data_IF_622447262470
#
_entry.id   IF_622447262470
#
_cell.length_a   1.000
_cell.length_b   1.000
_cell.length_c   1.000
_cell.angle_alpha   90.00
_cell.angle_beta   90.00
_cell.angle_gamma   90.00
#
_symmetry.space_group_name_H-M   'P 1'
#
loop_
_entity.id
_entity.type
_entity.pdbx_description
1 polymer ?
#
# COMPACT_ATOMS: atom_id res chain seq x y z
N UNK A 1 10.89 -18.13 63.99
CA UNK A 1 12.06 -17.67 62.72
C UNK A 1 12.23 -19.90 62.37
N UNK A 2 11.85 -20.48 62.92
CA UNK A 2 11.80 -22.06 62.59
C UNK A 2 10.67 -22.50 61.77
N UNK A 3 9.81 -22.05 60.82
CA UNK A 3 9.12 -22.47 60.08
C UNK A 3 9.41 -22.42 58.60
N UNK A 4 10.31 -21.06 57.90
CA UNK A 4 10.81 -20.90 57.18
C UNK A 4 11.83 -21.80 56.33
N UNK A 5 12.44 -22.32 57.36
CA UNK A 5 14.04 -22.85 56.99
C UNK A 5 13.46 -24.24 56.62
N UNK A 6 12.56 -25.49 57.26
CA UNK A 6 12.33 -26.16 56.88
C UNK A 6 11.02 -26.48 55.34
N UNK A 7 10.48 -25.23 54.89
CA UNK A 7 10.16 -24.89 53.70
C UNK A 7 10.75 -24.70 52.63
N UNK A 8 12.15 -24.30 52.82
CA UNK A 8 13.32 -24.08 51.73
C UNK A 8 13.95 -25.08 51.35
N UNK A 9 14.52 -26.43 52.76
CA UNK A 9 14.71 -27.72 52.34
C UNK A 9 13.90 -28.46 51.58
N UNK A 10 12.61 -28.45 52.27
CA UNK A 10 11.51 -29.61 51.28
C UNK A 10 10.98 -29.12 50.11
N UNK A 11 11.71 -27.68 49.73
CA UNK A 11 11.53 -27.64 48.06
C UNK A 11 12.76 -27.84 47.54
N UNK A 12 14.32 -27.81 47.95
CA UNK A 12 15.45 -28.32 47.71
C UNK A 12 15.35 -29.68 47.28
N UNK A 13 14.87 -30.49 48.31
CA UNK A 13 14.72 -32.10 48.15
C UNK A 13 13.75 -32.20 46.82
N UNK A 14 12.61 -31.77 46.99
CA UNK A 14 11.68 -32.18 45.93
C UNK A 14 12.02 -31.67 44.72
N UNK A 15 12.76 -30.53 44.51
CA UNK A 15 13.53 -30.01 42.74
C UNK A 15 14.85 -30.74 42.87
N UNK A 16 15.47 -31.40 43.69
CA UNK A 16 16.57 -32.95 42.85
C UNK A 16 16.21 -33.75 42.85
N UNK A 17 14.51 -34.18 43.39
CA UNK A 17 14.23 -35.72 43.03
C UNK A 17 13.56 -35.70 41.96
N UNK A 18 12.75 -34.21 41.10
CA UNK A 18 12.36 -33.99 40.12
C UNK A 18 13.31 -34.26 38.96
N UNK A 19 14.76 -33.69 39.22
CA UNK A 19 15.62 -33.18 38.33
C UNK A 19 16.14 -34.39 38.06
N UNK A 20 16.33 -35.21 39.30
CA UNK A 20 17.00 -36.70 38.82
C UNK A 20 15.87 -37.58 37.88
N UNK A 21 14.39 -37.58 38.55
CA UNK A 21 13.81 -38.53 37.67
C UNK A 21 13.26 -37.67 36.33
N UNK A 22 13.80 -36.62 35.69
CA UNK A 22 13.73 -36.82 34.68
C UNK A 22 15.38 -36.92 33.96
N UNK A 23 16.83 -37.31 34.44
CA UNK A 23 17.58 -37.68 33.74
C UNK A 23 17.63 -38.81 34.12
N UNK A 24 16.45 -39.66 34.72
CA UNK A 24 16.67 -41.07 34.97
C UNK A 24 15.84 -41.68 33.51
N UNK A 25 15.01 -40.96 33.20
CA UNK A 25 14.11 -41.11 32.04
C UNK A 25 13.93 -40.47 30.89
N UNK A 26 15.26 -39.45 30.32
CA UNK A 26 15.87 -39.17 29.52
C UNK A 26 14.60 -38.71 28.20
N UNK A 27 14.38 -39.86 27.23
CA UNK A 27 13.88 -40.24 26.32
C UNK A 27 11.98 -39.28 26.77
N UNK A 28 11.37 -39.73 27.62
CA UNK A 28 10.09 -39.63 27.82
C UNK A 28 10.41 -38.21 28.39
N UNK A 29 10.91 -37.21 29.13
CA UNK A 29 11.44 -35.99 29.61
C UNK A 29 11.14 -35.35 27.95
N UNK A 30 12.29 -35.55 27.12
CA UNK A 30 12.29 -34.50 26.10
C UNK A 30 11.78 -34.88 25.31
N UNK A 31 10.60 -35.84 25.05
CA UNK A 31 9.50 -35.56 24.08
C UNK A 31 8.37 -34.92 24.87
N UNK A 32 8.23 -35.22 26.00
CA UNK A 32 7.15 -34.11 26.45
C UNK A 32 7.50 -32.44 26.62
N UNK A 33 8.92 -32.41 26.85
CA UNK A 33 9.43 -31.00 26.91
C UNK A 33 9.35 -30.65 25.58
N UNK A 34 9.66 -31.58 24.58
CA UNK A 34 9.58 -30.83 23.32
C UNK A 34 8.30 -30.95 22.67
N UNK A 35 7.07 -31.13 22.80
CA UNK A 35 5.73 -31.31 22.43
C UNK A 35 4.97 -30.11 23.27
N UNK A 36 5.37 -29.68 24.58
CA UNK A 36 5.25 -28.79 25.64
C UNK A 36 5.44 -27.01 24.59
N UNK A 37 6.78 -27.11 24.05
CA UNK A 37 7.59 -26.34 23.48
C UNK A 37 7.01 -26.10 21.82
N UNK A 38 6.53 -27.14 21.18
CA UNK A 38 6.27 -26.75 20.02
C UNK A 38 4.87 -26.19 19.98
N UNK A 39 4.23 -26.57 21.65
CA UNK A 39 2.44 -26.23 21.27
C UNK A 39 2.29 -24.55 21.23
N UNK A 40 3.28 -24.47 22.63
CA UNK A 40 3.60 -23.02 23.05
C UNK A 40 3.96 -21.60 22.00
N UNK A 41 4.61 -22.21 20.99
CA UNK A 41 6.09 -21.47 20.20
C UNK A 41 4.71 -21.29 19.16
N UNK A 42 4.04 -22.46 18.44
CA UNK A 42 2.98 -22.74 17.97
C UNK A 42 1.62 -21.16 18.12
N UNK A 43 1.31 -21.33 19.28
CA UNK A 43 0.42 -20.24 19.61
C UNK A 43 0.81 -19.08 19.74
N UNK A 44 2.26 -18.94 19.80
CA UNK A 44 2.63 -17.41 20.61
C UNK A 44 2.85 -17.10 18.78
N UNK A 45 3.64 -17.61 18.10
CA UNK A 45 3.85 -17.09 16.61
C UNK A 45 2.57 -16.70 15.65
N UNK A 46 1.38 -17.86 16.12
CA UNK A 46 0.27 -17.22 15.50
C UNK A 46 -0.38 -16.00 15.91
N UNK A 47 -0.21 -16.01 17.38
CA UNK A 47 -0.80 -14.47 18.06
C UNK A 47 -0.12 -13.58 17.79
N UNK A 48 1.52 -13.82 17.41
CA UNK A 48 2.34 -12.80 16.86
C UNK A 48 1.65 -12.46 15.21
N UNK A 49 1.71 -13.12 14.48
CA UNK A 49 1.50 -13.09 13.51
C UNK A 49 0.14 -12.01 13.14
N UNK A 50 -0.72 -12.77 14.02
CA UNK A 50 -2.47 -12.40 13.79
C UNK A 50 -2.41 -10.72 13.93
N UNK A 51 -1.56 -10.27 15.22
CA UNK A 51 -1.50 -9.01 15.79
C UNK A 51 -1.06 -7.78 14.72
N UNK A 52 0.24 -8.75 13.99
CA UNK A 52 1.59 -7.77 13.25
C UNK A 52 -0.12 -7.57 11.84
N UNK A 53 -1.06 -8.32 11.75
CA UNK A 53 -1.99 -8.63 10.31
C UNK A 53 -2.65 -7.11 10.42
N UNK A 54 -3.70 -7.40 12.29
CA UNK A 54 -4.36 -6.72 12.59
C UNK A 54 -3.68 -4.55 12.34
N UNK A 55 -2.59 -4.65 12.97
CA UNK A 55 -1.80 -3.31 12.88
C UNK A 55 -1.97 -3.17 11.25
N UNK A 56 -0.89 -3.99 10.40
CA UNK A 56 -1.36 -3.80 9.24
C UNK A 56 -2.62 -3.44 8.67
N UNK A 57 -3.62 -4.15 8.81
CA UNK A 57 -5.08 -3.56 7.95
C UNK A 57 -4.87 -2.10 8.45
N UNK A 58 -5.18 -1.81 10.30
CA UNK A 58 -5.55 -0.63 10.57
C UNK A 58 -5.10 0.45 9.86
N UNK A 59 -3.65 0.51 9.75
CA UNK A 59 -2.63 1.12 9.25
C UNK A 59 -3.25 1.75 7.75
N UNK A 60 -3.13 0.66 6.93
CA UNK A 60 -4.42 0.73 5.52
C UNK A 60 -5.49 1.24 5.45
N UNK A 61 -6.11 1.07 6.72
CA UNK A 61 -7.58 1.92 6.72
C UNK A 61 -7.39 3.60 7.27
N UNK A 62 -6.08 3.39 7.81
CA UNK A 62 -6.39 4.62 8.17
C UNK A 62 -5.87 6.26 6.80
N UNK A 63 -4.60 4.96 6.17
CA UNK A 63 -4.27 5.86 4.97
C UNK A 63 -5.04 6.25 4.10
N UNK A 64 -6.25 5.06 3.49
CA UNK A 64 -7.38 5.53 2.61
C UNK A 64 -8.30 6.50 3.00
N UNK A 65 -8.80 6.22 4.32
CA UNK A 65 -9.38 7.52 4.94
C UNK A 65 -10.43 6.60 5.29
N UNK A 66 -11.26 6.69 6.77
CA UNK A 66 -12.50 6.06 6.90
C UNK A 66 -14.25 6.59 6.13
N UNK A 67 -13.89 7.60 5.37
CA UNK A 67 -15.03 8.28 4.80
C UNK A 67 -14.57 8.04 3.35
N UNK A 68 -13.70 7.31 2.59
CA UNK A 68 -13.39 6.75 1.11
C UNK A 68 -14.19 6.06 0.62
N UNK A 69 -14.91 5.93 -0.71
CA UNK A 69 -15.60 5.39 -1.37
C UNK A 69 -14.83 5.20 -2.73
N UNK A 70 -14.65 3.81 -3.04
CA UNK A 70 -14.36 3.47 -4.11
C UNK A 70 -15.44 2.81 -5.40
N UNK A 71 -15.29 3.64 -6.20
CA UNK A 71 -16.49 3.14 -7.22
C UNK A 71 -15.53 3.06 -8.48
N UNK A 72 -15.61 1.25 -8.60
CA UNK A 72 -14.95 1.12 -10.36
C UNK A 72 -15.78 -0.28 -10.91
N UNK A 73 -15.21 -0.39 -11.91
CA UNK A 73 -15.77 -1.15 -13.34
C UNK A 73 -15.76 -2.13 -12.52
N UNK A 74 -14.82 -2.50 -11.95
CA UNK A 74 -14.05 -4.00 -11.83
C UNK A 74 -13.87 -3.98 -9.89
N UNK A 75 -14.33 -5.08 -9.35
CA UNK A 75 -14.43 -4.50 -8.13
C UNK A 75 -13.43 -6.36 -7.94
N UNK A 76 -12.68 -6.33 -6.95
CA UNK A 76 -11.79 -7.11 -6.53
C UNK A 76 -13.01 -8.59 -5.86
N UNK A 77 -14.03 -8.55 -5.24
CA UNK A 77 -14.79 -9.07 -4.69
C UNK A 77 -15.72 -9.57 -5.55
N UNK A 78 -16.69 -8.72 -6.98
CA UNK A 78 -17.17 -9.47 -8.01
C UNK A 78 -16.10 -10.67 -8.60
N UNK A 79 -14.93 -11.04 -8.22
CA UNK A 79 -13.56 -11.69 -9.08
C UNK A 79 -13.58 -12.91 -7.72
N UNK A 80 -14.08 -12.64 -6.51
CA UNK A 80 -13.66 -13.75 -5.65
C UNK A 80 -15.01 -14.56 -5.74
N UNK A 81 -16.23 -13.78 -6.15
CA UNK A 81 -17.92 -14.74 -6.03
C UNK A 81 -18.05 -15.29 -7.28
N UNK A 82 -16.82 -15.82 -8.28
CA UNK A 82 -16.93 -16.74 -9.11
C UNK A 82 -17.41 -15.70 -10.61
N UNK A 83 -17.61 -14.28 -10.50
CA UNK A 83 -18.30 -14.06 -11.54
C UNK A 83 -17.40 -14.22 -13.25
N UNK A 84 -17.15 -14.27 -14.16
CA UNK A 84 -16.23 -14.18 -15.56
C UNK A 84 -15.91 -13.21 -15.69
N UNK A 85 -14.71 -12.85 -16.09
CA UNK A 85 -14.30 -11.47 -16.17
C UNK A 85 -14.80 -11.16 -17.74
N UNK A 86 -15.67 -11.81 -18.78
CA UNK A 86 -16.58 -11.86 -19.50
C UNK A 86 -17.47 -10.95 -19.24
N UNK A 87 -18.28 -11.01 -18.08
CA UNK A 87 -19.23 -10.55 -17.67
C UNK A 87 -19.15 -8.77 -17.17
N UNK A 88 -17.98 -9.26 -16.17
CA UNK A 88 -17.41 -7.65 -15.90
C UNK A 88 -17.03 -6.79 -16.83
N UNK A 89 -16.74 -7.50 -18.18
CA UNK A 89 -16.32 -6.65 -19.52
C UNK A 89 -17.58 -6.15 -20.23
N UNK A 90 -18.28 -6.58 -19.90
CA UNK A 90 -19.85 -6.38 -20.84
C UNK A 90 -20.77 -4.76 -19.82
N UNK A 91 -19.92 -5.09 -18.02
CA UNK A 91 -20.90 -3.38 -17.90
C UNK A 91 -20.11 -2.60 -18.60
N UNK A 92 -21.44 -1.46 -18.12
CA UNK A 92 -20.68 0.25 -18.63
C UNK A 92 -19.70 0.86 -17.93
N UNK A 93 -18.84 1.78 -18.65
CA UNK A 93 -17.89 2.37 -18.69
C UNK A 93 -18.40 3.31 -17.26
N UNK A 94 -17.82 3.73 -16.49
CA UNK A 94 -17.69 4.67 -15.61
C UNK A 94 -17.06 6.27 -16.41
N UNK A 95 -17.68 7.27 -16.26
CA UNK A 95 -17.40 8.28 -17.09
C UNK A 95 -16.95 9.42 -16.45
N UNK A 96 -16.59 10.56 -16.36
CA UNK A 96 -15.91 12.09 -16.04
C UNK A 96 -17.84 12.63 -15.35
N UNK A 97 -18.90 12.05 -16.60
CA UNK A 97 -20.04 12.81 -16.34
C UNK A 97 -21.05 12.38 -14.91
N UNK A 98 -20.49 10.77 -14.46
CA UNK A 98 -21.20 10.21 -13.55
C UNK A 98 -20.20 10.82 -12.34
N UNK A 99 -18.89 11.43 -12.67
CA UNK A 99 -18.36 11.52 -11.25
C UNK A 99 -18.96 12.99 -11.44
N UNK A 100 -19.35 13.99 -11.61
CA UNK A 100 -20.04 15.33 -11.91
C UNK A 100 -21.55 14.89 -11.43
N UNK A 101 -21.88 13.72 -11.52
CA UNK A 101 -23.48 13.74 -11.31
C UNK A 101 -23.42 13.46 -9.56
N UNK A 102 -22.33 12.65 -8.79
CA UNK A 102 -21.66 12.23 -8.06
C UNK A 102 -21.63 13.70 -6.89
N UNK A 103 -20.57 14.62 -7.59
CA UNK A 103 -20.39 16.05 -6.71
C UNK A 103 -21.56 16.56 -6.80
N UNK A 104 -23.01 16.45 -6.93
CA UNK A 104 -24.05 17.48 -7.01
C UNK A 104 -24.50 16.51 -5.71
N UNK A 105 -24.22 15.65 -5.21
CA UNK A 105 -24.73 14.95 -4.03
C UNK A 105 -24.02 15.93 -2.69
N UNK A 106 -25.14 16.19 -1.74
CA UNK A 106 -24.53 16.60 -0.19
C UNK A 106 -23.96 15.82 0.29
N UNK A 107 -23.79 14.44 0.39
CA UNK A 107 -23.19 13.52 1.03
C UNK A 107 -22.03 13.81 0.52
N UNK A 108 -21.62 14.01 -0.60
CA UNK A 108 -20.43 13.98 -0.81
C UNK A 108 -19.23 15.11 -0.85
N UNK A 109 -18.34 15.21 -0.13
CA UNK A 109 -17.54 16.41 0.41
C UNK A 109 -16.41 16.55 -1.21
N UNK A 110 -16.10 15.16 -2.08
CA UNK A 110 -15.26 15.76 -3.24
C UNK A 110 -15.18 14.21 -4.08
N UNK A 111 -15.32 14.29 -5.00
CA UNK A 111 -14.92 13.23 -6.13
C UNK A 111 -13.92 13.01 -6.73
N UNK A 112 -12.73 12.15 -6.67
CA UNK A 112 -11.51 12.18 -7.53
C UNK A 112 -11.79 11.07 -8.31
N UNK A 113 -11.46 11.29 -9.98
CA UNK A 113 -11.45 10.66 -10.69
C UNK A 113 -9.98 9.86 -10.98
N UNK A 114 -10.06 9.06 -11.18
CA UNK A 114 -8.40 7.69 -11.75
C UNK A 114 -8.82 7.35 -12.61
N UNK A 115 -8.05 7.60 -13.67
CA UNK A 115 -8.04 6.54 -15.03
C UNK A 115 -6.75 5.89 -15.35
N UNK A 116 -6.58 4.31 -15.77
CA UNK A 116 -5.69 3.90 -15.43
C UNK A 116 -5.32 3.05 -14.15
N UNK A 117 -6.58 2.77 -13.61
CA UNK A 117 -6.62 2.14 -12.60
C UNK A 117 -5.55 0.87 -12.44
N UNK A 118 -6.13 -0.09 -11.64
CA UNK A 118 -6.05 -1.50 -11.19
C UNK A 118 -5.41 -2.18 -12.13
N UNK A 119 -6.88 -1.79 -13.28
CA UNK A 119 -6.58 -2.59 -14.63
C UNK A 119 -6.44 -1.73 -15.76
N UNK A 120 -5.59 -1.65 -16.33
CA UNK A 120 -5.00 -0.36 -17.43
C UNK A 120 -4.39 0.37 -16.75
N UNK A 121 -4.16 0.62 -16.09
CA UNK A 121 -2.29 1.12 -15.55
C UNK A 121 -1.34 1.00 -16.37
N UNK A 122 -0.87 1.95 -17.07
CA UNK A 122 0.84 1.69 -17.58
C UNK A 122 1.55 1.57 -17.08
N UNK A 123 2.45 0.33 -17.16
CA UNK A 123 4.36 0.58 -16.26
C UNK A 123 4.87 0.94 -17.50
N UNK A 124 5.05 2.60 -17.14
CA UNK A 124 6.03 3.13 -17.63
C UNK A 124 7.93 3.18 -17.11
N UNK A 125 8.81 3.38 -17.89
CA UNK A 125 9.96 3.48 -17.18
C UNK A 125 10.31 5.63 -17.71
N UNK A 126 10.57 5.90 -16.61
CA UNK A 126 10.67 7.37 -16.50
C UNK A 126 12.19 7.73 -16.79
N UNK A 127 12.84 8.37 -17.13
CA UNK A 127 14.23 8.70 -17.60
C UNK A 127 14.54 10.19 -17.08
N UNK A 128 15.41 10.60 -16.79
CA UNK A 128 15.90 12.19 -16.43
C UNK A 128 17.69 11.84 -16.86
N UNK A 129 17.80 12.35 -17.70
CA UNK A 129 19.64 12.48 -18.09
C UNK A 129 19.88 11.34 -18.08
N UNK A 130 20.74 10.58 -17.21
CA UNK A 130 21.60 9.21 -17.07
C UNK A 130 20.35 8.60 -16.22
N UNK A 131 19.73 9.03 -15.72
CA UNK A 131 18.79 8.65 -14.58
C UNK A 131 17.25 7.91 -14.84
N UNK A 132 17.20 6.60 -14.44
CA UNK A 132 16.39 5.98 -15.08
C UNK A 132 15.45 5.24 -14.07
N UNK A 133 14.38 5.03 -14.25
CA UNK A 133 13.61 4.32 -13.14
C UNK A 133 13.29 2.58 -13.68
N UNK A 134 12.54 2.02 -12.59
CA UNK A 134 11.85 0.67 -13.17
C UNK A 134 10.96 0.94 -13.67
N UNK A 135 10.33 0.40 -14.27
CA UNK A 135 8.98 0.34 -15.01
C UNK A 135 8.15 0.63 -13.46
N UNK A 136 7.28 1.71 -13.76
CA UNK A 136 6.21 1.69 -12.87
C UNK A 136 4.76 2.44 -12.94
N UNK A 137 4.31 2.36 -12.17
CA UNK A 137 2.41 2.66 -12.71
C UNK A 137 2.25 4.12 -12.82
N UNK A 138 1.39 4.08 -13.83
CA UNK A 138 1.55 6.10 -14.41
C UNK A 138 0.02 5.50 -14.77
N UNK A 139 -0.54 6.63 -13.90
CA UNK A 139 -2.38 6.58 -14.09
C UNK A 139 -2.56 8.25 -14.50
N UNK A 140 -3.81 8.49 -14.76
CA UNK A 140 -4.25 9.72 -14.85
C UNK A 140 -5.81 10.17 -13.92
N UNK A 141 -4.87 11.00 -13.48
CA UNK A 141 -6.04 11.62 -12.33
C UNK A 141 -6.86 12.97 -12.25
N UNK A 142 -7.84 13.49 -11.58
CA UNK A 142 -8.13 14.89 -11.30
C UNK A 142 -7.08 15.46 -10.43
N UNK A 143 -7.53 17.09 -10.34
CA UNK A 143 -6.48 18.06 -9.70
C UNK A 143 -6.91 17.60 -7.95
N UNK A 144 -8.07 17.57 -7.63
CA UNK A 144 -8.44 17.48 -6.29
C UNK A 144 -8.17 15.44 -5.60
N UNK A 145 -7.47 14.67 -6.60
CA UNK A 145 -7.03 13.34 -6.03
C UNK A 145 -6.06 12.99 -5.13
N UNK A 146 -4.88 13.68 -4.85
CA UNK A 146 -3.87 13.95 -3.84
C UNK A 146 -4.62 14.06 -2.06
N UNK A 147 -5.73 14.87 -2.25
CA UNK A 147 -6.56 15.65 -1.27
C UNK A 147 -7.83 14.73 -0.44
N UNK A 148 -8.37 14.32 -1.69
CA UNK A 148 -9.33 12.98 -1.92
C UNK A 148 -9.07 11.72 -0.84
N UNK A 149 -7.65 11.43 -1.61
CA UNK A 149 -6.99 9.92 -1.33
C UNK A 149 -6.00 10.16 0.05
N UNK A 150 -6.13 11.35 0.24
CA UNK A 150 -5.71 11.97 2.05
C UNK A 150 -3.27 11.69 1.95
N UNK A 151 -3.41 12.22 0.00
CA UNK A 151 -1.65 11.62 0.33
C UNK A 151 -1.11 12.67 0.17
N UNK A 152 -0.16 12.82 1.34
CA UNK A 152 0.74 14.06 2.04
C UNK A 152 1.63 14.80 0.70
N UNK A 153 1.70 15.52 0.27
CA UNK A 153 2.78 16.35 -0.09
C UNK A 153 4.04 16.69 0.35
N UNK A 154 5.19 16.21 -0.16
CA UNK A 154 6.43 16.76 0.29
C UNK A 154 6.77 17.70 -0.55
N UNK A 155 6.80 17.72 -1.76
CA UNK A 155 7.43 18.93 -2.56
C UNK A 155 6.49 19.81 -3.33
N UNK A 156 6.47 20.96 -3.84
CA UNK A 156 5.05 21.32 -4.79
C UNK A 156 4.25 21.13 -4.50
N UNK A 157 3.82 20.90 -5.92
CA UNK A 157 2.10 21.05 -5.30
C UNK A 157 1.32 20.13 -6.43
N UNK A 158 -0.29 19.76 -6.39
CA UNK A 158 -0.58 18.90 -7.16
C UNK A 158 -1.07 19.48 -8.76
N UNK A 159 -0.83 19.10 -9.63
CA UNK A 159 -1.54 20.03 -10.71
C UNK A 159 -2.84 20.38 -10.45
N UNK A 160 -2.64 21.88 -11.09
CA UNK A 160 -4.27 22.77 -11.27
C UNK A 160 -5.45 22.37 -12.05
N UNK A 161 -6.65 22.42 -11.96
CA UNK A 161 -7.80 22.01 -12.76
C UNK A 161 -7.52 22.71 -14.11
N UNK A 162 -6.99 24.28 -14.27
CA UNK A 162 -6.70 24.60 -15.58
C UNK A 162 -5.13 23.50 -16.17
N UNK A 163 -4.50 23.12 -15.55
CA UNK A 163 -3.44 21.87 -16.08
C UNK A 163 -4.22 20.64 -16.31
N UNK A 164 -4.90 20.55 -16.10
CA UNK A 164 -6.09 19.39 -16.38
C UNK A 164 -6.53 19.64 -17.68
N UNK A 165 -8.01 20.57 -17.53
CA UNK A 165 -8.70 21.21 -18.68
C UNK A 165 -7.39 21.45 -20.38
N UNK A 166 -6.48 22.14 -19.55
CA UNK A 166 -5.69 22.53 -20.73
C UNK A 166 -4.59 20.97 -21.48
N UNK A 167 -4.86 20.17 -20.64
CA UNK A 167 -4.21 18.87 -21.05
C UNK A 167 -2.74 19.38 -20.83
N UNK A 168 -2.30 19.49 -20.36
CA UNK A 168 -0.99 20.05 -19.75
C UNK A 168 -0.11 18.69 -19.30
N UNK A 169 1.22 18.33 -20.18
CA UNK A 169 2.46 17.23 -19.32
C UNK A 169 2.81 17.51 -18.06
N UNK A 170 2.32 17.53 -17.51
CA UNK A 170 2.77 17.70 -15.87
C UNK A 170 2.30 16.45 -15.33
N UNK A 171 3.39 16.04 -14.50
CA UNK A 171 3.41 15.16 -13.80
C UNK A 171 3.50 15.01 -12.08
N UNK A 172 3.06 14.46 -10.87
CA UNK A 172 3.33 14.66 -10.02
C UNK A 172 3.74 13.26 -9.84
N UNK A 173 5.31 12.83 -8.87
CA UNK A 173 5.72 11.55 -8.49
C UNK A 173 5.68 11.24 -7.29
N UNK A 174 6.06 10.29 -6.93
CA UNK A 174 5.48 9.00 -5.89
C UNK A 174 7.04 9.32 -5.57
N UNK A 175 7.35 8.97 -3.98
CA UNK A 175 8.69 9.16 -3.20
C UNK A 175 9.64 8.31 -4.19
N UNK A 176 9.41 7.47 -4.43
CA UNK A 176 10.54 6.07 -5.03
C UNK A 176 11.06 6.32 -6.71
N UNK A 177 10.00 7.25 -7.32
CA UNK A 177 10.38 7.58 -8.54
C UNK A 177 11.35 8.59 -8.51
N UNK A 178 10.78 9.61 -7.63
CA UNK A 178 11.61 10.98 -7.07
C UNK A 178 13.09 10.65 -6.83
N UNK A 179 12.95 10.02 -5.64
CA UNK A 179 14.72 9.56 -5.66
C UNK A 179 15.50 8.81 -6.65
N UNK A 180 14.69 8.01 -7.18
CA UNK A 180 15.83 7.49 -8.23
C UNK A 180 15.63 8.33 -9.56
N UNK A 181 15.43 9.44 -9.75
CA UNK A 181 15.60 9.89 -10.88
C UNK A 181 16.28 11.47 -10.12
N UNK A 182 16.03 11.86 -9.07
CA UNK A 182 16.68 13.15 -8.59
C UNK A 182 17.44 12.36 -6.94
N UNK A 183 17.94 11.95 -7.15
CA UNK A 183 18.86 11.52 -5.91
C UNK A 183 19.71 12.45 -4.82
N UNK A 184 19.95 13.97 -5.98
CA UNK A 184 20.80 14.92 -5.36
C UNK A 184 19.91 16.35 -5.81
N UNK A 185 18.88 16.07 -6.55
CA UNK A 185 18.83 17.57 -7.21
C UNK A 185 16.83 17.35 -6.98
N UNK A 186 16.76 19.02 -6.84
CA UNK A 186 15.05 18.83 -6.78
C UNK A 186 14.45 18.60 -7.64
N UNK A 187 13.59 17.87 -7.85
CA UNK A 187 12.55 17.52 -8.76
C UNK A 187 11.67 18.63 -9.64
N UNK A 188 11.43 19.26 -8.85
CA UNK A 188 10.35 20.52 -8.94
C UNK A 188 10.01 21.39 -10.14
N UNK A 189 9.83 21.63 -11.37
CA UNK A 189 10.06 22.14 -12.52
C UNK A 189 10.74 21.60 -13.46
N UNK A 190 11.37 20.06 -13.09
CA UNK A 190 12.11 19.64 -14.16
C UNK A 190 11.05 18.82 -14.94
N UNK A 191 12.19 18.42 -16.63
CA UNK A 191 11.46 17.41 -17.66
C UNK A 191 12.10 16.58 -17.08
N UNK A 192 10.96 15.19 -17.30
CA UNK A 192 10.78 13.52 -17.12
C UNK A 192 10.28 13.06 -18.68
N UNK A 193 11.29 12.33 -19.07
CA UNK A 193 11.06 11.33 -20.36
C UNK A 193 10.17 10.72 -19.48
N UNK A 194 8.89 10.11 -19.69
CA UNK A 194 8.06 8.82 -19.96
C UNK A 194 7.37 8.62 -21.59
N UNK A 195 8.01 7.39 -21.52
CA UNK A 195 7.92 7.08 -23.35
C UNK A 195 8.00 7.83 -24.46
N UNK A 196 7.32 8.58 -24.85
CA UNK A 196 7.62 9.06 -25.90
C UNK A 196 7.27 11.16 -25.97
N UNK A 197 6.96 11.16 -24.52
CA UNK A 197 6.20 12.57 -24.21
C UNK A 197 7.14 13.29 -22.82
N UNK A 198 7.33 13.94 -22.87
CA UNK A 198 7.98 15.09 -21.43
C UNK A 198 7.37 15.33 -21.12
N UNK A 199 7.25 15.41 -19.54
CA UNK A 199 6.38 15.58 -18.50
C UNK A 199 7.12 16.69 -17.72
N UNK A 200 6.52 18.06 -17.46
CA UNK A 200 7.22 18.68 -15.57
C UNK A 200 6.61 18.40 -14.89
N UNK A 201 7.90 17.46 -14.34
CA UNK A 201 7.43 17.50 -12.55
C UNK A 201 7.00 18.65 -11.55
N UNK A 202 5.60 18.47 -10.82
CA UNK A 202 5.16 19.60 -10.19
C UNK A 202 4.79 19.43 -9.04
N UNK A 203 5.10 18.14 -8.75
CA UNK A 203 5.05 18.00 -7.07
C UNK A 203 5.72 16.40 -6.77
N UNK A 204 5.96 16.30 -5.45
CA UNK A 204 6.18 14.79 -5.53
C UNK A 204 5.29 14.41 -3.82
N UNK A 205 4.74 13.44 -3.85
CA UNK A 205 4.03 13.10 -3.10
C UNK A 205 5.09 12.22 -1.83
N UNK A 206 4.76 12.41 -0.69
CA UNK A 206 4.97 12.04 0.60
C UNK A 206 5.13 10.02 0.78
N UNK A 207 6.64 9.92 1.12
CA UNK A 207 6.10 8.59 1.53
C UNK A 207 5.12 7.42 2.32
N UNK A 208 4.35 6.61 1.59
CA UNK A 208 3.76 5.97 2.34
C UNK A 208 3.99 4.55 2.69
N UNK A 209 3.51 4.39 4.11
CA UNK A 209 3.78 3.04 4.70
C UNK A 209 3.11 1.58 3.64
N UNK A 210 4.01 0.59 3.72
CA UNK A 210 3.79 -0.59 3.00
C UNK A 210 3.68 -1.51 3.90
N UNK A 211 3.16 -2.22 4.51
CA UNK A 211 2.62 -2.54 5.80
C UNK A 211 2.14 -4.40 5.19
N UNK A 212 2.66 -4.72 3.86
CA UNK A 212 2.06 -5.70 3.25
C UNK A 212 3.47 -6.57 2.37
N UNK A 213 4.01 -4.98 2.09
CA UNK A 213 5.50 -5.26 1.66
C UNK A 213 5.11 -5.66 -0.33
N UNK A 214 6.41 -6.04 -1.14
CA UNK A 214 5.72 -6.06 -2.17
C UNK A 214 6.28 -4.46 -3.16
N UNK A 215 6.12 -4.44 -4.47
CA UNK A 215 6.11 -3.12 -4.67
C UNK A 215 5.23 -1.61 -4.28
N UNK A 216 6.43 -0.66 -3.92
CA UNK A 216 6.03 0.13 -2.80
C UNK A 216 4.49 0.97 -3.39
N UNK A 217 3.93 1.48 -2.27
CA UNK A 217 2.78 2.36 -2.33
C UNK A 217 3.10 3.52 -3.04
N UNK A 218 4.38 3.83 -3.19
CA UNK A 218 4.91 5.35 -3.49
C UNK A 218 5.68 5.05 -4.98
N UNK A 219 5.79 3.73 -5.73
CA UNK A 219 6.02 3.57 -7.01
C UNK A 219 5.73 4.15 -8.05
N UNK A 220 4.57 5.24 -8.12
CA UNK A 220 3.71 5.59 -9.62
C UNK A 220 4.30 7.20 -9.42
N UNK A 221 3.39 7.38 -10.94
CA UNK A 221 3.36 8.54 -11.30
C UNK A 221 1.98 9.13 -11.73
N UNK A 222 1.73 10.19 -11.71
CA UNK A 222 0.18 10.60 -11.61
C UNK A 222 0.00 11.80 -12.60
N UNK A 223 -0.63 11.70 -13.84
CA UNK A 223 -0.67 12.66 -14.83
C UNK A 223 -2.39 13.33 -14.63
N UNK A 224 -2.30 14.63 -15.73
CA UNK A 224 -3.83 15.07 -15.39
C UNK A 224 -4.24 13.67 -16.58
N UNK A 225 -5.72 13.34 -16.16
CA UNK A 225 -6.56 12.19 -17.08
C UNK A 225 -6.93 12.88 -18.16
N UNK A 226 -6.61 13.54 -18.72
CA UNK A 226 -6.87 14.47 -20.00
C UNK A 226 -6.03 14.11 -20.90
N UNK A 227 -4.80 14.42 -20.24
CA UNK A 227 -3.41 14.08 -20.83
C UNK A 227 -2.87 12.52 -20.86
N UNK A 228 -3.20 11.76 -19.83
CA UNK A 228 -3.71 10.57 -20.19
C UNK A 228 -4.22 10.05 -20.93
N UNK A 229 -5.34 10.06 -21.40
CA UNK A 229 -6.33 9.60 -22.55
C UNK A 229 -5.60 10.35 -23.86
N UNK A 230 -5.08 11.41 -24.31
CA UNK A 230 -4.57 11.49 -25.60
C UNK A 230 -2.77 10.77 -25.60
N UNK A 231 -2.61 10.45 -24.59
CA UNK A 231 -1.22 9.11 -24.51
C UNK A 231 -2.07 7.91 -25.36
N UNK A 232 -3.09 7.21 -25.16
CA UNK A 232 -3.75 6.18 -25.65
C UNK A 232 -3.77 6.55 -27.11
N UNK A 233 -4.29 7.79 -27.53
CA UNK A 233 -4.91 7.97 -29.43
C UNK A 233 -3.40 7.43 -29.94
N UNK A 234 -2.53 7.95 -29.73
CA UNK A 234 -1.08 7.70 -30.32
C UNK A 234 -0.38 6.40 -30.32
N UNK A 235 -0.91 5.55 -30.35
CA UNK A 235 -0.33 4.11 -30.31
C UNK A 235 -0.99 3.49 -31.25
#
# INVERSE_FOLDING_TARGET
MAASGLRAGLLAEILTMAVDTLRTNKLRSFLTILGVVIGITSIVSITALLRGFDESFKDIFRQIGPTTMFVSKFSFVSRSQGKSFRDLIKRPNISVADAHALEASPLIESVAVQVGGMIGARDERMTYGNNATKRMRVFGASANYGQTNSIPMVAGRMFSQTEVDRRRPVVVLGDAPAQALFPAADPIGKQIRMGRTMYTVVGVFGKRPNPLGGSGPDEFGVVPHTTWNLSLIHI
#
